data_IF_508819597789
#
_entry.id   IF_508819597789
#
_cell.length_a   1.000
_cell.length_b   1.000
_cell.length_c   1.000
_cell.angle_alpha   90.00
_cell.angle_beta   90.00
_cell.angle_gamma   90.00
#
_symmetry.space_group_name_H-M   'P 1'
#
loop_
_entity.id
_entity.type
_entity.pdbx_description
1 polymer ?
#
# COMPACT_ATOMS: atom_id res chain seq x y z
N UNK A 1 -2.41 5.81 15.68
CA UNK A 1 -1.09 5.82 14.92
C UNK A 1 -0.52 5.47 15.77
N UNK A 2 1.08 4.76 15.23
CA UNK A 2 1.69 3.73 16.05
C UNK A 2 2.89 4.40 17.25
N UNK A 3 3.02 5.60 16.58
CA UNK A 3 3.84 6.29 17.81
C UNK A 3 3.80 7.48 18.46
N UNK A 4 3.67 7.77 19.55
CA UNK A 4 3.47 8.88 20.01
C UNK A 4 4.12 10.34 19.37
N UNK A 5 5.23 10.60 18.67
CA UNK A 5 5.51 11.77 17.55
C UNK A 5 4.70 11.56 16.92
N UNK A 6 4.21 10.61 16.04
CA UNK A 6 3.55 10.46 15.06
C UNK A 6 1.93 11.01 15.75
N UNK A 7 1.56 10.63 16.58
CA UNK A 7 0.17 10.86 17.07
C UNK A 7 0.36 12.65 17.40
N UNK A 8 1.55 12.88 18.02
CA UNK A 8 1.68 14.25 17.72
C UNK A 8 1.33 15.46 17.19
N UNK A 9 2.04 14.75 15.73
CA UNK A 9 2.18 15.31 14.50
C UNK A 9 0.85 15.24 13.96
N UNK A 10 0.13 13.86 13.84
CA UNK A 10 -1.56 14.42 13.63
C UNK A 10 -2.31 15.27 14.58
N UNK A 11 -1.82 15.48 15.86
CA UNK A 11 -2.44 16.14 16.16
C UNK A 11 -2.59 17.66 16.08
N UNK A 12 -1.03 18.09 15.32
CA UNK A 12 -0.96 19.32 15.37
C UNK A 12 -1.54 19.68 13.63
N UNK A 13 -1.68 18.81 12.90
CA UNK A 13 -2.11 18.77 11.37
C UNK A 13 -3.75 18.69 12.21
N UNK A 14 -4.23 18.28 12.32
CA UNK A 14 -5.75 18.25 12.82
C UNK A 14 -5.68 18.87 13.50
N UNK A 15 -5.65 20.03 14.34
CA UNK A 15 -5.99 21.29 15.20
C UNK A 15 -6.04 22.31 13.97
N UNK A 16 -4.76 22.29 13.41
CA UNK A 16 -4.46 23.41 12.32
C UNK A 16 -6.19 23.57 11.30
N UNK A 17 -6.10 22.37 10.78
CA UNK A 17 -6.73 22.38 9.65
C UNK A 17 -8.54 22.68 10.30
N UNK A 18 -8.80 21.47 11.33
CA UNK A 18 -10.10 22.07 12.10
C UNK A 18 -10.45 23.47 12.38
N UNK A 19 -9.50 23.66 12.97
CA UNK A 19 -9.77 25.26 13.42
C UNK A 19 -10.81 25.99 13.15
N UNK A 20 -11.05 26.50 11.93
CA UNK A 20 -12.23 27.12 11.43
C UNK A 20 -13.70 26.41 11.69
N UNK A 21 -13.73 25.12 11.98
CA UNK A 21 -15.04 24.37 11.98
C UNK A 21 -15.40 24.32 13.84
N UNK A 22 -14.46 24.60 14.49
CA UNK A 22 -14.62 24.78 15.54
C UNK A 22 -15.04 22.98 16.34
N UNK A 23 -14.26 22.37 15.76
CA UNK A 23 -13.65 20.53 15.98
C UNK A 23 -12.71 20.63 17.42
N UNK A 24 -13.64 19.46 17.91
CA UNK A 24 -12.52 19.19 19.44
C UNK A 24 -11.81 18.49 18.90
N UNK A 25 -10.48 18.13 19.34
CA UNK A 25 -9.56 17.38 19.02
C UNK A 25 -8.90 17.38 20.15
N UNK A 26 -8.87 15.76 20.42
CA UNK A 26 -7.96 15.32 22.19
C UNK A 26 -7.01 14.92 21.22
N UNK A 27 -6.23 14.52 22.12
CA UNK A 27 -4.74 13.44 21.94
C UNK A 27 -4.22 12.95 23.09
N UNK A 28 -4.44 10.97 22.90
CA UNK A 28 -4.67 10.06 24.12
C UNK A 28 -3.35 9.18 23.83
N UNK A 29 -1.95 9.44 24.67
CA UNK A 29 -1.22 8.80 24.22
C UNK A 29 -0.43 8.80 25.84
N UNK A 30 0.63 8.30 25.87
CA UNK A 30 1.14 8.09 26.85
C UNK A 30 2.22 9.31 27.77
N UNK A 31 1.80 10.24 26.90
CA UNK A 31 2.28 11.67 27.79
C UNK A 31 1.25 12.50 28.58
N UNK A 32 -0.19 11.93 27.75
CA UNK A 32 -1.63 12.47 28.63
C UNK A 32 -1.60 11.99 30.09
N UNK A 33 -1.64 13.31 30.60
CA UNK A 33 -1.18 12.97 31.90
C UNK A 33 -3.01 12.45 33.07
N UNK A 34 -2.90 11.69 33.75
CA UNK A 34 -3.66 10.63 34.60
C UNK A 34 -5.27 12.00 34.42
N UNK A 35 -5.17 13.07 34.89
CA UNK A 35 -6.37 13.91 35.22
C UNK A 35 -6.91 14.85 33.67
N UNK A 36 -6.08 14.59 32.61
CA UNK A 36 -6.29 15.04 31.23
C UNK A 36 -6.98 13.30 30.89
N UNK A 37 -6.24 12.38 31.09
CA UNK A 37 -6.90 11.52 30.49
C UNK A 37 -8.29 10.96 30.97
N UNK A 38 -9.10 11.15 32.27
CA UNK A 38 -9.92 11.13 32.78
C UNK A 38 -10.97 12.52 31.77
N UNK A 39 -10.68 13.74 31.72
CA UNK A 39 -11.16 14.45 31.21
C UNK A 39 -11.57 14.03 29.39
N UNK A 40 -10.50 13.34 29.16
CA UNK A 40 -10.54 13.07 27.38
C UNK A 40 -11.84 11.43 27.46
N UNK A 41 -11.94 10.81 28.38
CA UNK A 41 -12.63 9.67 28.48
C UNK A 41 -14.36 10.76 28.94
N UNK A 42 -14.30 11.29 29.76
CA UNK A 42 -15.42 11.35 29.87
C UNK A 42 -16.26 12.37 28.55
N UNK A 43 -15.09 12.83 27.61
CA UNK A 43 -15.66 13.65 27.00
C UNK A 43 -16.12 13.40 25.18
N UNK A 44 -15.26 11.86 25.26
CA UNK A 44 -15.34 10.36 24.69
C UNK A 44 -17.29 9.99 24.85
N UNK A 45 -17.38 9.87 25.74
CA UNK A 45 -18.42 9.12 26.28
C UNK A 45 -19.67 10.03 26.30
N UNK A 46 -19.50 11.54 26.48
CA UNK A 46 -20.37 12.42 26.31
C UNK A 46 -20.57 12.94 24.97
N UNK A 47 -19.50 12.66 23.78
CA UNK A 47 -19.62 13.07 22.57
C UNK A 47 -18.93 14.39 22.49
N UNK A 48 -18.67 14.67 23.31
CA UNK A 48 -17.74 16.57 23.19
C UNK A 48 -16.18 16.63 22.53
N UNK A 49 -15.69 15.33 22.18
CA UNK A 49 -14.67 15.33 21.27
C UNK A 49 -15.26 14.59 20.46
N UNK A 50 -15.28 15.32 19.00
CA UNK A 50 -15.39 14.82 17.70
C UNK A 50 -13.93 13.96 16.73
N UNK A 51 -12.44 14.36 17.26
CA UNK A 51 -11.95 13.55 16.86
C UNK A 51 -10.56 13.12 17.93
N UNK A 52 -10.73 11.82 18.40
CA UNK A 52 -9.51 11.43 19.19
C UNK A 52 -7.94 11.00 18.43
N UNK A 53 -7.21 10.98 18.48
CA UNK A 53 -6.07 10.96 18.16
C UNK A 53 -4.93 9.94 19.28
N UNK A 54 -4.58 8.73 18.93
CA UNK A 54 -4.41 7.79 19.82
C UNK A 54 -3.50 6.97 19.01
N UNK A 55 -2.15 6.84 20.12
CA UNK A 55 -1.44 4.85 20.31
C UNK A 55 -2.10 4.04 20.22
N UNK A 56 -1.42 3.07 21.21
CA UNK A 56 -1.83 1.96 21.10
C UNK A 56 -2.81 1.82 22.68
N UNK A 57 -2.58 3.04 23.57
CA UNK A 57 -3.28 3.07 24.05
C UNK A 57 -5.41 3.01 24.13
N UNK A 58 -5.51 3.12 22.84
CA UNK A 58 -6.79 3.04 22.90
C UNK A 58 -8.00 2.31 22.51
N UNK A 59 -6.77 1.04 22.48
CA UNK A 59 -7.14 -0.94 23.02
C UNK A 59 -7.05 -1.35 24.06
N UNK A 60 -7.71 -0.14 25.09
CA UNK A 60 -7.89 -0.78 26.48
C UNK A 60 -9.26 -0.58 26.77
N UNK A 61 -9.89 -1.62 27.82
CA UNK A 61 -11.35 -2.14 27.53
C UNK A 61 -12.14 -0.72 28.30
N UNK A 62 -11.56 -0.05 28.99
CA UNK A 62 -11.99 1.44 29.47
C UNK A 62 -12.57 2.44 28.75
N UNK A 63 -12.53 2.98 27.14
CA UNK A 63 -12.79 3.62 26.45
C UNK A 63 -14.13 2.97 25.73
N UNK A 64 -14.91 3.72 26.06
CA UNK A 64 -16.27 4.18 25.22
C UNK A 64 -16.49 5.25 24.42
N UNK A 65 -17.14 5.17 23.42
CA UNK A 65 -17.46 6.22 22.28
C UNK A 65 -18.81 6.37 22.66
N UNK A 66 -19.35 7.92 22.43
CA UNK A 66 -20.91 7.90 22.23
C UNK A 66 -21.57 7.37 20.77
N UNK A 67 -20.68 8.20 19.99
CA UNK A 67 -21.07 7.62 18.42
C UNK A 67 -19.51 7.71 17.72
N UNK A 68 -19.08 6.05 17.57
CA UNK A 68 -17.87 6.03 16.95
C UNK A 68 -18.68 6.06 15.07
N UNK A 69 -18.18 7.34 14.20
CA UNK A 69 -18.32 6.46 12.91
C UNK A 69 -17.56 6.39 11.91
N UNK A 70 -15.94 6.45 12.22
CA UNK A 70 -14.86 6.67 11.73
C UNK A 70 -13.56 6.11 12.64
N UNK A 71 -12.99 5.00 11.82
CA UNK A 71 -11.70 4.72 12.40
C UNK A 71 -10.58 4.59 11.68
N UNK A 72 -9.52 5.66 11.67
CA UNK A 72 -8.46 5.47 10.62
C UNK A 72 -7.29 5.02 11.37
N UNK A 73 -6.45 4.04 10.94
CA UNK A 73 -5.48 3.16 11.26
C UNK A 73 -4.62 3.77 10.50
N UNK A 74 -3.29 4.53 10.60
CA UNK A 74 -1.99 4.59 10.08
C UNK A 74 -1.26 3.84 10.23
N UNK A 75 -0.27 3.65 9.31
CA UNK A 75 0.65 2.39 9.28
C UNK A 75 0.06 1.09 9.58
N UNK A 76 -0.53 0.70 9.28
CA UNK A 76 -1.64 -0.86 10.03
C UNK A 76 -0.99 -1.82 10.12
N UNK A 77 0.27 -2.20 9.34
CA UNK A 77 0.99 -3.42 9.54
C UNK A 77 1.77 -3.01 11.23
N UNK A 78 2.15 -1.89 11.77
CA UNK A 78 2.08 -1.85 13.58
C UNK A 78 1.26 -2.35 14.51
N UNK A 79 -0.08 -2.96 13.87
CA UNK A 79 -1.00 -2.86 14.93
C UNK A 79 -1.48 -4.79 14.84
N UNK A 80 -1.53 -5.12 15.95
CA UNK A 80 -1.59 -6.36 15.81
C UNK A 80 -3.38 -7.03 15.05
N UNK A 81 -3.90 -7.81 14.83
CA UNK A 81 -4.91 -8.57 14.22
C UNK A 81 -5.54 -7.91 15.46
N UNK A 82 -5.81 -8.89 16.53
CA UNK A 82 -6.18 -8.87 17.85
C UNK A 82 -6.94 -7.37 18.48
N UNK A 83 -5.91 -6.86 18.17
CA UNK A 83 -6.32 -5.16 18.12
C UNK A 83 -6.95 -4.72 17.21
N UNK A 84 -6.86 -4.64 16.10
CA UNK A 84 -7.85 -4.27 15.23
C UNK A 84 -9.27 -4.90 15.25
N UNK A 85 -9.35 -6.28 15.46
CA UNK A 85 -10.56 -6.54 15.28
C UNK A 85 -11.75 -6.36 16.73
N UNK A 86 -10.54 -5.63 18.08
CA UNK A 86 -11.30 -5.85 19.21
C UNK A 86 -12.36 -4.08 18.92
N UNK A 87 -12.16 -3.17 18.04
CA UNK A 87 -12.68 -2.33 18.06
C UNK A 87 -13.48 -2.01 16.96
N UNK A 88 -13.65 -3.41 15.86
CA UNK A 88 -14.44 -3.40 14.77
C UNK A 88 -15.46 -4.27 15.48
N UNK A 89 -15.26 -4.99 16.00
CA UNK A 89 -16.19 -5.90 16.88
C UNK A 89 -17.04 -5.37 17.57
N UNK A 90 -16.18 -4.34 18.29
CA UNK A 90 -17.23 -3.80 19.33
C UNK A 90 -18.03 -2.44 19.00
N UNK A 91 -17.79 -2.09 17.66
CA UNK A 91 -18.72 -1.16 17.21
C UNK A 91 -18.75 -1.49 15.74
N UNK A 92 -19.56 -2.58 15.05
CA UNK A 92 -19.96 -3.00 13.95
C UNK A 92 -19.59 -2.50 12.71
N UNK A 93 -20.42 -0.91 12.99
CA UNK A 93 -21.05 -0.30 12.05
C UNK A 93 -20.07 1.34 11.70
N UNK A 94 -18.93 0.91 12.06
CA UNK A 94 -17.75 1.93 11.81
C UNK A 94 -17.56 1.95 10.35
N UNK A 95 -16.98 2.97 9.80
CA UNK A 95 -15.78 2.78 8.49
C UNK A 95 -14.38 2.70 8.89
N UNK A 96 -13.95 1.89 8.28
CA UNK A 96 -12.70 1.62 8.69
C UNK A 96 -11.72 2.01 7.76
N UNK A 97 -10.78 3.16 7.82
CA UNK A 97 -9.68 3.27 6.96
C UNK A 97 -8.60 2.39 7.58
N UNK A 98 -7.72 2.22 6.50
CA UNK A 98 -6.21 1.28 6.89
C UNK A 98 -5.29 2.08 5.55
N UNK A 99 -4.50 2.67 6.17
CA UNK A 99 -3.45 3.58 5.42
C UNK A 99 -1.73 2.71 5.91
N UNK A 100 -1.10 2.71 4.70
CA UNK A 100 0.21 2.06 4.93
C UNK A 100 0.64 2.34 3.35
N UNK A 101 1.89 2.72 3.68
CA UNK A 101 2.78 3.50 2.75
C UNK A 101 3.85 1.49 2.25
N UNK A 102 3.34 1.15 2.58
CA UNK A 102 3.91 -0.33 1.93
C UNK A 102 3.22 -1.42 2.08
N UNK A 103 2.43 -1.75 0.98
CA UNK A 103 1.09 -2.85 0.92
C UNK A 103 1.51 -4.20 1.51
N UNK A 104 0.72 -4.47 2.34
CA UNK A 104 1.20 -5.91 3.36
C UNK A 104 1.11 -6.57 2.08
N UNK A 105 1.49 -7.81 1.46
CA UNK A 105 1.55 -8.94 0.32
C UNK A 105 -0.28 -9.51 0.65
N UNK A 106 -0.70 -9.75 2.30
CA UNK A 106 -1.58 -10.10 2.94
C UNK A 106 -2.94 -9.49 2.19
N UNK A 107 -3.02 -8.19 2.53
CA UNK A 107 -3.41 -6.81 2.31
C UNK A 107 -4.38 -6.74 1.10
N UNK A 108 -2.96 -7.00 0.20
CA UNK A 108 -3.26 -6.67 -1.17
C UNK A 108 -3.81 -8.15 -1.55
N UNK A 109 -3.90 -8.89 -1.44
CA UNK A 109 -4.54 -9.92 -1.38
C UNK A 109 -5.67 -10.08 -1.13
N UNK A 110 -6.30 -9.64 -0.37
CA UNK A 110 -7.45 -9.88 0.26
C UNK A 110 -8.41 -8.64 -0.85
N UNK A 111 -7.28 -7.70 -1.11
CA UNK A 111 -8.00 -6.82 -1.74
C UNK A 111 -8.41 -7.55 -3.25
N UNK A 112 -7.46 -8.04 -3.67
CA UNK A 112 -7.58 -8.90 -5.10
C UNK A 112 -8.90 -9.55 -5.36
N UNK A 113 -8.84 -10.13 -3.99
CA UNK A 113 -10.04 -11.29 -3.68
C UNK A 113 -11.24 -10.45 -3.42
N UNK A 114 -11.67 -9.31 -3.35
CA UNK A 114 -12.57 -8.02 -3.13
C UNK A 114 -13.10 -8.35 -1.70
N UNK A 115 -12.57 -8.54 -0.86
CA UNK A 115 -12.55 -8.64 0.64
C UNK A 115 -12.30 -7.47 1.01
N UNK A 116 -11.55 -6.31 0.32
CA UNK A 116 -11.10 -5.20 0.77
C UNK A 116 -11.12 -4.16 -0.27
N UNK A 117 -11.61 -3.49 -0.06
CA UNK A 117 -11.78 -1.95 -1.13
C UNK A 117 -10.17 -1.44 -1.13
N UNK A 118 -9.92 -1.21 -1.95
CA UNK A 118 -8.07 -0.98 -2.00
C UNK A 118 -8.08 0.59 -2.67
N UNK A 119 -7.86 1.57 -2.67
CA UNK A 119 -7.60 2.79 -3.18
C UNK A 119 -5.88 3.42 -3.18
N UNK A 120 -5.24 3.58 -4.69
CA UNK A 120 -3.81 3.66 -4.61
C UNK A 120 -3.93 4.99 -4.63
N UNK A 121 -3.12 5.81 -3.88
CA UNK A 121 -2.53 6.98 -4.11
C UNK A 121 -1.34 7.18 -4.68
N UNK A 122 -1.25 6.84 -5.95
CA UNK A 122 -0.11 6.79 -6.81
C UNK A 122 0.53 7.95 -7.38
N UNK A 123 -0.26 9.44 -7.02
CA UNK A 123 0.50 10.43 -7.87
C UNK A 123 0.99 11.45 -6.65
N UNK A 124 2.50 11.39 -6.75
CA UNK A 124 3.12 12.39 -6.10
C UNK A 124 2.45 14.07 -6.07
N UNK A 125 2.83 14.53 -4.73
CA UNK A 125 2.85 16.18 -4.96
C UNK A 125 3.69 16.76 -6.05
N UNK A 126 2.52 17.70 -6.89
CA UNK A 126 3.58 18.31 -8.14
C UNK A 126 5.13 18.75 -7.79
N UNK A 127 5.21 19.58 -6.60
CA UNK A 127 6.48 19.99 -5.96
C UNK A 127 7.71 19.11 -5.02
N UNK A 128 7.20 17.72 -5.49
CA UNK A 128 8.33 16.49 -4.77
C UNK A 128 9.26 16.10 -5.77
N UNK A 129 10.66 16.68 -5.66
CA UNK A 129 11.38 15.96 -6.48
C UNK A 129 12.01 14.78 -5.62
N UNK A 130 12.42 13.76 -6.88
CA UNK A 130 12.75 12.43 -6.82
C UNK A 130 13.25 12.35 -5.78
N UNK A 131 14.16 11.39 -5.50
CA UNK A 131 15.31 11.09 -4.37
C UNK A 131 16.23 10.20 -5.66
N UNK A 132 17.55 11.05 -5.15
CA UNK A 132 18.40 10.67 -5.82
C UNK A 132 19.66 9.18 -5.12
N UNK A 133 19.01 7.51 -5.26
CA UNK A 133 19.81 7.03 -4.59
C UNK A 133 20.66 6.34 -5.16
N UNK A 134 22.01 6.38 -3.92
CA UNK A 134 23.45 5.99 -4.61
C UNK A 134 23.42 4.42 -3.37
N UNK A 135 23.82 3.32 -4.49
CA UNK A 135 24.50 1.93 -4.13
C UNK A 135 25.87 1.90 -4.64
N UNK A 136 26.51 1.35 -3.10
CA UNK A 136 28.06 1.86 -3.37
C UNK A 136 28.45 1.01 -2.15
N UNK A 137 29.59 0.17 -1.96
CA UNK A 137 30.72 -0.54 -0.74
C UNK A 137 30.82 1.09 -0.03
N UNK A 138 31.05 1.39 1.67
CA UNK A 138 31.19 2.31 2.14
C UNK A 138 32.55 2.83 1.90
N UNK A 139 33.07 3.91 0.90
CA UNK A 139 34.28 4.37 1.35
C UNK A 139 34.12 6.26 1.73
N UNK A 140 34.95 6.19 2.69
CA UNK A 140 35.04 7.15 4.01
C UNK A 140 34.77 8.67 3.45
N UNK A 141 35.59 8.72 2.03
CA UNK A 141 35.54 10.46 1.46
C UNK A 141 33.92 10.40 0.95
N UNK A 142 32.93 9.57 0.32
CA UNK A 142 31.72 9.92 -0.24
C UNK A 142 30.95 9.83 1.13
N UNK A 143 30.70 9.13 2.46
CA UNK A 143 30.38 9.41 3.17
C UNK A 143 30.57 11.39 3.87
N UNK A 144 31.57 11.61 4.19
CA UNK A 144 32.21 13.07 5.05
C UNK A 144 31.93 13.52 3.81
N UNK A 145 31.63 13.55 2.26
CA UNK A 145 30.82 14.48 1.10
C UNK A 145 29.61 14.60 1.33
N UNK A 146 29.20 13.77 1.72
CA UNK A 146 27.42 13.66 1.16
C UNK A 146 27.04 14.40 2.93
N UNK A 147 27.78 14.36 3.83
CA UNK A 147 27.44 14.97 5.07
C UNK A 147 27.79 16.40 4.67
N UNK A 148 29.04 16.99 4.69
CA UNK A 148 29.51 18.52 4.14
C UNK A 148 28.72 18.87 3.01
N UNK A 149 28.03 18.02 2.03
CA UNK A 149 27.04 18.83 1.09
C UNK A 149 26.03 19.20 1.55
N UNK A 150 25.26 18.33 2.31
CA UNK A 150 24.02 18.67 3.32
C UNK A 150 23.82 19.82 4.11
N UNK A 151 24.88 19.79 5.01
CA UNK A 151 25.38 21.02 5.51
C UNK A 151 25.43 22.10 5.30
N UNK A 152 26.35 22.35 4.30
CA UNK A 152 26.70 23.62 3.28
C UNK A 152 25.55 23.80 2.95
N UNK A 153 24.37 23.29 2.91
CA UNK A 153 23.15 23.76 1.98
C UNK A 153 22.14 23.89 2.95
N UNK A 154 22.68 24.25 4.60
CA UNK A 154 21.65 24.26 5.42
C UNK A 154 20.27 23.25 5.52
N UNK A 155 20.83 21.80 5.12
CA UNK A 155 19.58 20.93 5.12
C UNK A 155 20.42 20.05 6.54
N UNK A 156 19.79 18.77 7.02
CA UNK A 156 20.08 17.61 7.79
C UNK A 156 20.43 15.96 7.77
N UNK A 157 21.35 15.78 7.96
CA UNK A 157 21.33 14.21 7.64
C UNK A 157 20.83 13.22 8.50
N UNK A 158 20.30 12.41 8.00
CA UNK A 158 19.48 11.10 8.86
C UNK A 158 21.03 9.83 8.45
N UNK A 159 21.08 9.32 9.10
CA UNK A 159 21.76 8.36 9.49
C UNK A 159 21.27 6.92 9.84
N UNK A 160 21.57 6.35 9.25
CA UNK A 160 20.66 4.82 9.94
C UNK A 160 21.73 3.26 9.87
N UNK A 161 22.21 3.02 11.10
CA UNK A 161 23.01 1.72 11.27
C UNK A 161 22.04 0.55 11.20
N UNK A 162 22.84 -0.40 11.41
CA UNK A 162 21.97 -1.85 11.63
C UNK A 162 21.82 -2.01 13.08
N UNK A 163 22.58 -1.97 13.65
CA UNK A 163 23.22 -2.45 15.19
C UNK A 163 23.69 -1.18 16.14
N UNK A 164 22.92 -0.81 17.48
CA UNK A 164 23.66 -0.05 18.17
C UNK A 164 25.17 -0.20 18.55
N UNK A 165 26.02 -1.46 18.12
CA UNK A 165 27.55 -1.24 17.98
C UNK A 165 28.42 -1.20 16.70
N UNK A 166 27.10 -0.16 15.92
CA UNK A 166 27.62 0.55 15.01
C UNK A 166 28.12 1.61 15.55
N UNK A 167 27.00 2.46 16.36
CA UNK A 167 27.21 3.93 16.23
C UNK A 167 28.36 4.75 16.96
N UNK A 168 29.16 4.04 17.50
CA UNK A 168 30.58 4.72 18.08
C UNK A 168 31.28 4.14 16.73
N UNK A 169 31.22 3.60 15.68
CA UNK A 169 31.67 3.77 14.22
C UNK A 169 31.35 5.39 13.75
N UNK A 170 30.46 5.38 13.81
CA UNK A 170 29.72 6.73 12.86
C UNK A 170 30.45 8.05 13.62
N UNK A 171 29.87 7.83 15.21
CA UNK A 171 30.58 8.59 15.55
C UNK A 171 32.02 9.38 15.38
N UNK A 172 32.95 8.65 15.40
CA UNK A 172 34.32 8.49 15.25
C UNK A 172 34.40 8.94 13.79
N UNK A 173 33.80 8.66 12.36
CA UNK A 173 34.05 9.22 11.55
C UNK A 173 33.16 10.49 10.98
N UNK A 174 32.36 10.89 12.15
CA UNK A 174 31.97 12.41 12.27
C UNK A 174 33.24 13.30 13.04
N UNK A 175 33.62 12.89 13.81
CA UNK A 175 34.87 13.92 14.64
C UNK A 175 35.72 13.66 13.81
N UNK A 176 36.01 13.06 12.43
CA UNK A 176 37.28 13.49 11.54
C UNK A 176 36.70 14.35 10.60
N UNK A 177 35.50 15.12 10.72
CA UNK A 177 35.05 16.04 9.34
C UNK A 177 36.00 17.28 10.09
N UNK A 178 36.21 16.99 11.66
CA UNK A 178 36.68 18.59 12.29
C UNK A 178 35.94 20.10 12.07
N UNK A 179 34.59 19.72 11.82
CA UNK A 179 33.42 20.79 12.05
C UNK A 179 32.95 20.39 13.30
N UNK A 180 31.79 21.39 13.49
CA UNK A 180 31.59 21.58 14.59
C UNK A 180 30.25 21.10 14.37
N UNK A 181 29.60 19.84 13.86
CA UNK A 181 28.33 19.31 13.90
C UNK A 181 28.13 19.32 14.64
N UNK A 182 26.49 19.54 15.17
CA UNK A 182 25.65 18.66 16.00
C UNK A 182 24.84 17.82 15.95
N UNK A 183 25.06 16.65 16.48
CA UNK A 183 24.34 15.04 16.35
C UNK A 183 23.86 14.79 17.09
N UNK A 184 22.57 14.04 17.09
CA UNK A 184 22.07 13.30 18.10
C UNK A 184 21.70 11.85 17.93
N UNK A 185 21.93 10.73 18.92
CA UNK A 185 21.65 9.55 19.16
C UNK A 185 20.29 8.68 18.86
N UNK A 186 19.60 8.06 18.71
CA UNK A 186 18.36 7.40 19.53
C UNK A 186 18.71 6.23 18.33
N UNK A 187 18.61 5.01 19.72
CA UNK A 187 18.29 3.65 19.93
C UNK A 187 17.52 2.96 20.85
N UNK A 188 17.17 1.66 20.44
CA UNK A 188 16.24 1.12 21.68
C UNK A 188 16.36 0.58 23.14
N UNK A 189 17.73 0.60 23.07
CA UNK A 189 18.11 0.79 24.72
C UNK A 189 18.12 2.18 25.47
N UNK A 190 17.47 2.85 24.67
CA UNK A 190 17.14 4.64 25.26
C UNK A 190 15.61 4.44 26.14
N UNK A 191 15.85 5.00 26.93
CA UNK A 191 14.44 5.80 27.49
C UNK A 191 13.44 6.36 26.47
N UNK A 192 12.02 5.71 26.12
CA UNK A 192 11.27 6.56 25.01
C UNK A 192 11.60 8.21 25.03
N UNK A 193 11.25 8.80 26.25
CA UNK A 193 11.15 10.28 26.57
C UNK A 193 12.72 10.75 26.15
N UNK A 194 13.95 10.25 26.25
CA UNK A 194 15.41 10.77 25.74
C UNK A 194 15.57 10.09 24.32
N UNK A 195 14.57 9.59 23.72
CA UNK A 195 14.34 9.04 21.57
C UNK A 195 13.99 10.45 21.54
N UNK A 196 12.81 10.26 22.38
CA UNK A 196 11.56 11.27 21.73
C UNK A 196 12.13 13.10 21.69
N UNK A 197 12.96 13.55 23.25
CA UNK A 197 13.57 14.67 22.90
C UNK A 197 14.66 14.93 22.52
N UNK A 198 15.70 13.48 21.45
CA UNK A 198 16.41 13.99 20.58
C UNK A 198 15.64 13.77 19.16
N UNK A 199 14.60 13.54 18.92
CA UNK A 199 13.51 13.48 17.69
C UNK A 199 13.32 14.95 17.56
N UNK A 200 12.89 15.50 18.91
CA UNK A 200 12.39 16.71 18.81
C UNK A 200 13.05 17.74 18.32
N UNK A 201 14.17 17.94 19.07
CA UNK A 201 15.63 18.26 18.61
C UNK A 201 15.89 18.44 17.00
N UNK A 202 15.69 17.27 16.93
CA UNK A 202 16.21 17.25 15.11
C UNK A 202 15.54 17.49 14.63
N UNK A 203 14.16 17.47 14.67
CA UNK A 203 12.77 18.00 13.91
C UNK A 203 12.57 19.53 13.87
N UNK A 204 13.54 20.15 15.18
CA UNK A 204 13.14 21.51 15.23
C UNK A 204 14.46 22.40 14.72
N UNK A 205 15.77 21.39 14.06
CA UNK A 205 16.96 21.67 13.65
C UNK A 205 18.34 22.49 14.39
N UNK A 206 17.58 21.67 15.94
CA UNK A 206 18.68 21.87 16.75
C UNK A 206 19.98 21.04 16.51
N UNK A 207 19.54 19.92 16.22
CA UNK A 207 20.56 18.74 15.77
C UNK A 207 20.59 18.40 13.76
N UNK A 208 21.72 18.76 13.58
CA UNK A 208 22.41 18.51 12.51
C UNK A 208 22.42 17.12 11.54
N UNK A 209 22.50 16.16 12.65
CA UNK A 209 22.83 14.95 12.47
C UNK A 209 21.83 13.63 13.04
N UNK A 210 21.53 12.68 12.61
CA UNK A 210 20.55 12.04 13.66
C UNK A 210 21.16 10.58 13.52
N UNK A 211 21.90 10.12 14.02
CA UNK A 211 22.66 8.66 13.74
C UNK A 211 21.17 7.42 14.98
N UNK A 212 20.94 6.83 14.32
CA UNK A 212 19.81 5.68 14.38
C UNK A 212 19.69 4.47 14.07
N UNK A 213 19.41 3.34 15.17
CA UNK A 213 19.16 2.16 14.49
C UNK A 213 17.43 2.27 14.02
N UNK A 214 17.49 1.09 13.72
CA UNK A 214 15.90 0.45 12.58
C UNK A 214 14.52 1.19 13.27
N UNK A 215 15.13 2.00 14.67
CA UNK A 215 13.33 2.39 15.34
C UNK A 215 12.36 3.68 14.49
N UNK A 216 13.07 4.05 13.61
CA UNK A 216 12.34 5.30 12.61
C UNK A 216 11.89 5.16 11.48
N UNK A 217 11.29 3.51 11.72
CA UNK A 217 10.44 3.27 10.75
C UNK A 217 8.91 4.03 10.55
N UNK A 218 9.01 4.38 11.91
CA UNK A 218 7.37 5.48 12.60
C UNK A 218 7.31 6.78 11.74
N UNK A 219 6.47 6.99 10.39
CA UNK A 219 5.79 7.75 10.00
C UNK A 219 6.53 9.50 9.96
N UNK A 220 7.23 9.71 11.20
CA UNK A 220 7.54 11.02 11.29
C UNK A 220 8.24 11.77 10.03
N UNK A 221 7.42 13.12 9.74
CA UNK A 221 7.56 14.14 9.08
C UNK A 221 9.13 14.52 9.07
N UNK A 222 10.30 14.54 8.41
CA UNK A 222 11.46 15.94 8.99
C UNK A 222 11.56 16.81 7.44
N UNK A 223 10.69 17.61 7.66
CA UNK A 223 10.95 18.41 6.65
C UNK A 223 12.39 18.87 6.19
N UNK A 224 13.62 19.03 6.54
CA UNK A 224 14.88 19.66 6.73
C UNK A 224 15.63 18.34 6.67
N UNK A 225 15.33 17.11 6.43
CA UNK A 225 16.35 16.22 6.41
C UNK A 225 16.02 15.29 4.86
N UNK A 226 17.02 16.09 3.94
CA UNK A 226 17.53 15.92 2.87
C UNK A 226 18.38 14.88 2.72
N UNK A 227 19.02 14.39 3.03
CA UNK A 227 20.40 13.10 3.01
C UNK A 227 19.86 11.84 3.82
N UNK A 228 20.08 11.13 3.31
CA UNK A 228 19.72 9.85 3.92
C UNK A 228 21.10 8.76 4.11
N UNK A 229 21.58 8.02 4.90
CA UNK A 229 22.76 7.09 4.84
C UNK A 229 22.60 6.56 5.86
N UNK A 230 22.93 4.96 4.80
CA UNK A 230 22.25 3.60 5.48
C UNK A 230 23.53 3.04 5.22
N UNK A 231 24.39 2.42 6.70
CA UNK A 231 25.43 1.52 6.90
C UNK A 231 25.14 0.21 6.47
N UNK A 232 25.37 -1.03 5.74
CA UNK A 232 24.99 -2.41 5.79
C UNK A 232 24.10 -2.37 5.69
N UNK A 233 23.48 -1.37 4.32
CA UNK A 233 22.39 -1.76 3.95
C UNK A 233 21.88 -2.91 3.35
N UNK A 234 22.39 -3.81 3.03
CA UNK A 234 22.34 -4.49 2.74
C UNK A 234 21.73 -5.92 3.69
N UNK A 235 21.83 -5.50 5.14
CA UNK A 235 20.74 -6.38 5.93
C UNK A 235 19.78 -5.89 6.37
N UNK A 236 19.34 -4.88 5.27
CA UNK A 236 17.95 -4.37 5.78
C UNK A 236 16.87 -4.90 4.60
N UNK A 237 15.41 -5.19 5.12
CA UNK A 237 14.44 -5.56 4.29
C UNK A 237 14.17 -4.62 3.07
N UNK A 238 13.80 -4.93 2.01
CA UNK A 238 13.32 -4.20 0.86
C UNK A 238 12.26 -3.06 1.04
N UNK A 239 11.46 -3.26 1.85
CA UNK A 239 10.47 -2.68 2.36
C UNK A 239 10.47 -1.43 3.60
N UNK A 240 11.53 -1.66 4.49
CA UNK A 240 12.10 -1.09 5.38
C UNK A 240 13.50 0.00 4.96
N UNK A 241 14.02 -0.43 3.43
CA UNK A 241 14.99 0.61 2.84
C UNK A 241 13.94 1.32 2.02
N UNK A 242 13.06 1.06 1.57
CA UNK A 242 11.81 1.67 0.98
C UNK A 242 11.25 2.74 2.09
N UNK A 243 10.80 2.16 3.32
CA UNK A 243 10.44 3.44 4.49
C UNK A 243 11.18 4.15 4.63
N UNK A 244 12.69 4.05 5.24
CA UNK A 244 13.58 4.99 5.08
C UNK A 244 13.83 6.11 4.01
N UNK A 245 13.73 5.62 3.15
CA UNK A 245 14.52 6.76 1.78
C UNK A 245 12.69 7.53 1.84
N UNK A 246 11.85 6.93 2.43
CA UNK A 246 10.67 8.32 1.90
C UNK A 246 10.71 8.76 3.19
N UNK A 247 11.30 8.49 3.98
CA UNK A 247 11.94 9.52 5.33
C UNK A 247 12.37 11.23 4.92
N UNK A 248 13.17 11.34 3.66
CA UNK A 248 14.05 12.05 3.32
C UNK A 248 13.89 12.50 2.25
N UNK A 249 13.32 13.88 1.58
CA UNK A 249 13.01 14.18 0.38
C UNK A 249 11.58 14.91 0.19
N UNK A 250 11.02 15.48 1.45
CA UNK A 250 9.79 16.08 1.63
C UNK A 250 9.53 17.83 1.55
N UNK A 251 10.45 18.19 1.10
CA UNK A 251 10.60 19.34 1.24
C UNK A 251 10.95 19.53 -0.48
N UNK A 252 10.93 20.89 -1.21
CA UNK A 252 11.42 21.45 -2.48
C UNK A 252 12.72 20.66 -3.12
N UNK A 253 13.92 20.49 -2.20
CA UNK A 253 14.84 20.59 -2.43
C UNK A 253 15.43 19.34 -2.46
N UNK A 254 16.04 18.99 -3.40
CA UNK A 254 16.60 17.81 -4.24
C UNK A 254 17.46 16.67 -2.90
N UNK A 255 16.74 15.40 -2.54
CA UNK A 255 17.12 14.67 -1.77
C UNK A 255 18.48 13.69 -2.30
N UNK A 256 19.12 12.78 -1.55
CA UNK A 256 19.93 11.97 -1.45
C UNK A 256 19.46 10.73 -0.46
N UNK A 257 20.07 9.46 -1.04
CA UNK A 257 19.90 8.50 -0.22
C UNK A 257 21.35 7.90 -0.59
N UNK A 258 22.38 7.42 0.40
CA UNK A 258 23.22 6.73 -0.03
C UNK A 258 23.45 5.32 0.90
N UNK A 259 23.47 4.61 -0.03
CA UNK A 259 23.54 3.01 0.29
C UNK A 259 24.55 2.62 0.89
N UNK A 260 25.18 2.37 1.57
CA UNK A 260 26.38 1.66 1.73
C UNK A 260 26.22 0.35 2.34
N UNK A 261 27.14 -0.52 1.55
CA UNK A 261 27.23 -2.00 1.96
C UNK A 261 28.49 -2.46 2.42
N UNK A 262 28.76 -3.59 2.74
CA UNK A 262 30.18 -4.31 2.86
C UNK A 262 30.61 -4.43 1.15
N UNK A 263 32.12 -5.24 1.26
CA UNK A 263 32.42 -5.88 0.10
C UNK A 263 31.62 -6.89 -0.42
N UNK A 264 30.95 -6.65 -1.61
CA UNK A 264 30.48 -7.50 -2.87
C UNK A 264 30.50 -8.87 -2.81
N UNK A 265 32.03 -9.36 -2.21
CA UNK A 265 32.68 -10.70 -1.96
C UNK A 265 31.56 -11.55 -0.75
N UNK A 266 31.07 -10.53 0.33
CA UNK A 266 29.93 -10.68 1.71
C UNK A 266 28.68 -10.74 1.44
N UNK A 267 28.27 -10.39 -0.06
CA UNK A 267 27.19 -10.12 -0.21
C UNK A 267 26.36 -11.22 -0.90
N UNK A 268 25.56 -11.42 -0.41
CA UNK A 268 24.60 -12.36 -1.35
C UNK A 268 23.79 -11.98 -2.37
N UNK A 269 23.36 -12.87 -3.50
CA UNK A 269 22.65 -11.97 -5.14
C UNK A 269 21.56 -11.62 -4.57
N UNK A 270 20.59 -12.16 -3.78
CA UNK A 270 19.58 -11.61 -3.38
C UNK A 270 19.53 -10.07 -3.01
N UNK A 271 20.58 -10.10 -1.81
CA UNK A 271 20.47 -9.12 -1.06
C UNK A 271 21.13 -8.00 -1.79
N UNK A 272 22.21 -8.14 -3.07
CA UNK A 272 22.35 -6.49 -4.74
C UNK A 272 21.25 -6.86 -4.94
N UNK A 273 20.38 -7.52 -5.41
CA UNK A 273 19.04 -7.61 -6.29
C UNK A 273 18.49 -6.70 -5.61
N UNK A 274 17.93 -6.69 -4.29
CA UNK A 274 17.09 -5.78 -3.68
C UNK A 274 17.55 -4.21 -3.43
N UNK A 275 18.98 -4.39 -3.01
CA UNK A 275 19.55 -2.55 -3.82
C UNK A 275 19.77 -2.01 -4.89
N UNK A 276 19.75 -3.01 -6.09
CA UNK A 276 19.69 -2.38 -6.92
C UNK A 276 18.13 -2.47 -7.77
N UNK A 277 17.16 -3.10 -7.19
CA UNK A 277 15.68 -2.65 -7.59
C UNK A 277 15.27 -1.56 -7.00
N UNK A 278 15.62 -1.12 -5.72
CA UNK A 278 15.79 0.30 -4.91
C UNK A 278 16.24 1.48 -5.77
N UNK A 279 17.64 1.20 -6.10
CA UNK A 279 18.22 2.29 -6.98
C UNK A 279 17.32 2.43 -8.28
N UNK A 280 17.09 1.62 -8.62
CA UNK A 280 16.45 1.41 -9.97
C UNK A 280 14.91 2.53 -9.98
N UNK A 281 13.96 2.27 -9.07
CA UNK A 281 12.88 2.82 -8.64
C UNK A 281 13.30 4.54 -8.40
N UNK A 282 13.68 5.45 -8.46
CA UNK A 282 14.11 6.77 -8.59
C UNK A 282 12.16 7.12 -8.11
N UNK A 283 10.75 7.00 -9.20
CA UNK A 283 10.16 7.85 -9.05
C UNK A 283 9.25 7.05 -7.82
N UNK A 284 8.54 8.51 -7.07
CA UNK A 284 7.83 8.19 -6.18
C UNK A 284 6.28 7.91 -6.55
N UNK A 285 5.87 6.95 -5.93
CA UNK A 285 4.43 5.61 -6.49
C UNK A 285 4.71 4.70 -6.91
N UNK A 286 6.18 4.12 -6.58
CA UNK A 286 6.41 3.10 -6.97
C UNK A 286 6.37 1.79 -6.29
N UNK A 287 5.46 2.03 -5.20
CA UNK A 287 5.20 1.09 -3.94
C UNK A 287 4.77 -0.38 -4.61
N UNK A 288 3.57 -0.40 -5.07
CA UNK A 288 2.78 -1.59 -5.67
C UNK A 288 4.28 -2.87 -6.46
N UNK A 289 4.75 -1.76 -7.42
CA UNK A 289 6.08 -2.79 -8.26
C UNK A 289 6.72 -3.19 -6.95
N UNK A 290 7.11 -2.17 -5.60
CA UNK A 290 8.32 -2.38 -5.01
C UNK A 290 7.96 -3.75 -4.44
N UNK A 291 6.24 -3.76 -3.78
CA UNK A 291 6.02 -5.44 -2.78
C UNK A 291 5.69 -6.13 -3.65
N UNK A 292 5.20 -6.05 -5.46
CA UNK A 292 6.01 -7.75 -6.23
C UNK A 292 6.92 -7.57 -5.74
N UNK A 293 8.07 -6.69 -6.15
CA UNK A 293 9.43 -7.36 -6.54
C UNK A 293 10.02 -7.95 -4.73
N UNK A 294 9.58 -7.76 -3.95
CA UNK A 294 9.82 -7.84 -2.47
C UNK A 294 8.99 -9.33 -2.40
N UNK A 295 7.95 -10.14 -2.64
CA UNK A 295 7.55 -10.83 -3.17
C UNK A 295 7.76 -12.17 -4.18
N UNK A 296 8.35 -11.22 -5.15
CA UNK A 296 9.51 -12.45 -6.41
C UNK A 296 10.32 -12.69 -5.37
N UNK A 297 11.56 -11.71 -4.32
CA UNK A 297 12.76 -11.82 -3.88
C UNK A 297 12.81 -13.11 -3.04
N UNK A 298 11.60 -12.92 -1.91
CA UNK A 298 11.16 -13.83 -0.63
C UNK A 298 10.82 -15.30 -1.33
N UNK A 299 10.08 -15.26 -2.70
CA UNK A 299 9.28 -16.40 -3.03
C UNK A 299 7.88 -16.64 -2.34
N UNK A 300 7.20 -17.22 -3.56
CA UNK A 300 5.41 -17.10 -3.15
C UNK A 300 5.32 -18.01 -1.90
N UNK A 301 6.12 -18.81 -1.35
CA UNK A 301 5.68 -19.68 -0.59
C UNK A 301 5.70 -19.10 1.20
N UNK A 302 6.21 -18.13 1.32
CA UNK A 302 6.12 -17.36 2.38
C UNK A 302 4.86 -16.09 2.93
N UNK A 303 3.66 -16.30 1.92
CA UNK A 303 2.61 -14.97 1.80
C UNK A 303 2.04 -15.57 2.93
N UNK A 304 1.55 -16.80 3.40
CA UNK A 304 0.66 -17.57 3.95
C UNK A 304 1.23 -18.53 5.19
N UNK A 305 1.39 -18.06 6.08
CA UNK A 305 2.02 -18.85 7.70
C UNK A 305 2.70 -20.13 7.77
N UNK A 306 3.32 -20.45 8.26
CA UNK A 306 3.86 -21.57 8.34
C UNK A 306 3.05 -22.71 8.32
N UNK A 307 1.56 -22.81 9.09
CA UNK A 307 0.44 -23.74 8.98
C UNK A 307 -0.13 -23.72 7.54
N UNK A 308 0.06 -22.85 6.43
CA UNK A 308 -0.90 -22.53 5.31
C UNK A 308 0.05 -23.15 3.80
N UNK A 309 1.50 -22.77 4.40
CA UNK A 309 2.43 -22.93 3.30
C UNK A 309 2.90 -23.94 3.10
N UNK A 310 2.21 -25.59 3.37
CA UNK A 310 2.25 -26.84 3.15
C UNK A 310 1.44 -26.75 1.82
N UNK A 311 -0.18 -26.51 2.14
CA UNK A 311 -1.26 -26.57 0.95
C UNK A 311 -0.93 -26.16 0.05
N UNK A 312 -0.39 -24.46 0.07
CA UNK A 312 -0.21 -23.65 -1.39
C UNK A 312 0.98 -24.47 -2.48
N UNK A 313 2.12 -25.01 -1.56
CA UNK A 313 3.40 -25.25 -2.49
C UNK A 313 2.45 -26.75 -3.26
N UNK A 314 1.68 -27.69 -2.54
CA UNK A 314 0.88 -28.63 -3.01
C UNK A 314 -0.12 -28.11 -4.74
N UNK A 315 -0.51 -26.87 -4.10
CA UNK A 315 -1.82 -26.39 -4.88
C UNK A 315 -1.51 -25.43 -6.17
N UNK A 316 -0.38 -24.56 -6.23
CA UNK A 316 -0.19 -23.52 -6.35
C UNK A 316 -1.07 -22.32 -6.17
N UNK A 317 -0.44 -21.65 -6.24
CA UNK A 317 -0.94 -19.94 -5.22
C UNK A 317 -1.96 -19.59 -6.13
N UNK A 318 -2.29 -19.71 -7.81
CA UNK A 318 -3.27 -19.54 -8.83
C UNK A 318 -4.88 -19.83 -8.60
N UNK A 319 -4.81 -21.61 -8.21
CA UNK A 319 -5.55 -22.64 -7.73
C UNK A 319 -5.98 -21.98 -6.26
N UNK A 320 -5.35 -21.96 -5.82
CA UNK A 320 -5.49 -21.62 -4.12
C UNK A 320 -6.25 -19.99 -4.07
N UNK A 321 -6.28 -19.34 -5.00
CA UNK A 321 -7.05 -18.08 -4.94
C UNK A 321 -8.25 -18.14 -5.21
N UNK A 322 -8.36 -18.75 -6.47
CA UNK A 322 -9.36 -19.43 -7.61
C UNK A 322 -10.77 -20.04 -6.39
N UNK A 323 -10.30 -21.02 -5.58
CA UNK A 323 -10.79 -21.67 -4.23
C UNK A 323 -11.06 -20.87 -3.12
N UNK A 324 -10.18 -19.95 -2.63
CA UNK A 324 -10.95 -18.88 -2.00
C UNK A 324 -11.35 -18.03 -2.39
N UNK A 325 -11.38 -17.55 -4.11
CA UNK A 325 -12.50 -16.78 -4.31
C UNK A 325 -13.88 -17.21 -4.10
N UNK A 326 -14.15 -18.57 -4.88
CA UNK A 326 -15.39 -19.53 -5.29
C UNK A 326 -15.70 -19.38 -3.18
N UNK A 327 -14.99 -19.67 -2.40
CA UNK A 327 -15.35 -19.86 -1.34
C UNK A 327 -16.16 -18.95 -0.58
N UNK A 328 -15.37 -17.53 -0.78
CA UNK A 328 -15.74 -16.13 -0.15
C UNK A 328 -17.30 -15.82 -1.14
N UNK A 329 -16.90 -15.90 -2.57
CA UNK A 329 -18.55 -15.96 -3.03
C UNK A 329 -19.63 -16.49 -2.92
N UNK A 330 -19.34 -17.91 -2.60
CA UNK A 330 -20.23 -18.80 -1.59
C UNK A 330 -20.61 -18.15 -0.39
N UNK A 331 -20.04 -17.72 0.66
CA UNK A 331 -20.34 -17.67 1.25
C UNK A 331 -21.22 -16.03 1.51
N UNK A 332 -20.77 -15.26 0.65
CA UNK A 332 -21.50 -13.59 0.24
C UNK A 332 -22.75 -13.88 -0.51
N UNK A 333 -22.97 -14.85 -0.92
CA UNK A 333 -24.05 -15.81 -1.68
C UNK A 333 -25.16 -16.15 -0.87
N UNK A 334 -26.41 -15.77 -0.24
CA UNK A 334 -27.47 -15.90 -0.87
C UNK A 334 -27.76 -15.96 -2.37
N UNK A 335 -27.05 -17.09 -2.93
CA UNK A 335 -26.99 -16.14 -4.59
C UNK A 335 -28.20 -16.81 -5.53
N UNK A 336 -28.75 -16.24 -6.01
CA UNK A 336 -29.80 -16.17 -7.39
C UNK A 336 -29.26 -17.17 -8.47
N UNK A 337 -30.01 -18.46 -8.91
CA UNK A 337 -29.16 -18.82 -9.87
C UNK A 337 -28.37 -18.01 -11.19
N UNK A 338 -28.70 -17.08 -11.03
CA UNK A 338 -28.26 -16.17 -12.58
C UNK A 338 -26.76 -15.55 -11.75
N UNK A 339 -26.30 -15.65 -10.72
CA UNK A 339 -25.03 -15.53 -10.02
C UNK A 339 -23.55 -16.75 -10.68
N UNK A 340 -24.37 -17.64 -10.65
CA UNK A 340 -23.64 -19.03 -10.73
C UNK A 340 -23.24 -19.12 -12.66
N UNK A 341 -24.22 -18.82 -13.38
CA UNK A 341 -24.32 -18.95 -14.33
C UNK A 341 -23.11 -17.81 -15.19
N UNK A 342 -23.36 -16.79 -14.52
CA UNK A 342 -22.32 -15.65 -14.75
C UNK A 342 -20.73 -16.18 -15.01
N UNK A 343 -20.41 -17.12 -13.32
CA UNK A 343 -18.81 -17.23 -13.37
C UNK A 343 -19.22 -18.16 -14.51
N UNK A 344 -19.42 -19.27 -15.03
CA UNK A 344 -19.43 -20.39 -16.30
C UNK A 344 -19.18 -19.65 -17.53
N UNK A 345 -19.83 -18.46 -18.06
CA UNK A 345 -19.34 -18.14 -19.23
C UNK A 345 -18.03 -18.03 -19.54
N UNK A 346 -17.99 -18.71 -20.79
CA UNK A 346 -16.81 -18.61 -21.50
C UNK A 346 -16.62 -18.18 -23.14
N UNK A 347 -15.79 -17.32 -23.16
CA UNK A 347 -15.51 -16.98 -24.60
C UNK A 347 -14.16 -17.22 -25.32
N UNK A 348 -14.07 -17.27 -26.38
CA UNK A 348 -13.38 -17.88 -27.10
C UNK A 348 -13.74 -16.71 -28.78
N UNK A 349 -12.89 -15.98 -29.09
CA UNK A 349 -12.56 -15.04 -30.33
C UNK A 349 -11.42 -15.71 -30.89
N UNK A 350 -11.27 -15.24 -32.48
CA UNK A 350 -9.82 -15.53 -33.23
C UNK A 350 -9.51 -14.10 -33.58
N UNK A 351 -9.73 -12.96 -32.63
CA UNK A 351 -9.26 -11.59 -32.37
C UNK A 351 -8.59 -10.89 -31.32
N UNK A 352 -7.82 -10.06 -31.29
CA UNK A 352 -7.48 -9.91 -29.89
C UNK A 352 -8.03 -8.72 -29.29
N UNK A 353 -8.31 -9.37 -27.48
CA UNK A 353 -9.14 -8.39 -26.81
C UNK A 353 -8.85 -8.55 -25.64
N UNK A 354 -8.02 -7.47 -25.38
CA UNK A 354 -6.98 -6.86 -24.29
C UNK A 354 -6.92 -5.24 -23.97
N UNK A 355 -6.23 -4.91 -22.88
CA UNK A 355 -5.86 -4.11 -22.88
C UNK A 355 -4.79 -3.62 -22.93
N UNK A 356 -4.00 -3.04 -23.67
CA UNK A 356 -2.90 -3.00 -24.28
C UNK A 356 -1.66 -2.21 -23.45
N UNK A 357 -0.54 -2.32 -23.21
CA UNK A 357 0.34 -1.63 -22.34
C UNK A 357 0.84 -0.33 -22.64
N UNK A 358 0.52 -0.15 -24.24
CA UNK A 358 0.91 1.07 -24.36
C UNK A 358 -0.15 2.32 -24.13
N UNK A 359 -1.54 1.64 -24.08
CA UNK A 359 -2.79 2.39 -23.51
C UNK A 359 -2.83 2.50 -22.22
N UNK A 360 -2.28 1.53 -21.20
CA UNK A 360 -2.24 1.59 -19.62
C UNK A 360 -0.89 0.87 -19.47
N UNK A 361 -0.05 1.66 -19.09
CA UNK A 361 0.64 1.22 -18.43
C UNK A 361 1.82 0.53 -17.21
N UNK A 362 0.59 1.16 -16.80
CA UNK A 362 0.90 1.39 -15.12
C UNK A 362 0.07 -0.57 -15.12
N UNK A 363 0.51 -1.60 -14.07
CA UNK A 363 0.26 -3.11 -14.94
C UNK A 363 -0.89 -2.72 -13.48
N UNK A 364 -0.75 -1.94 -12.18
CA UNK A 364 -1.69 -2.19 -11.30
C UNK A 364 -3.47 -1.80 -11.86
N UNK A 365 -2.84 -0.17 -12.06
CA UNK A 365 -4.11 0.69 -13.38
C UNK A 365 -4.99 -0.25 -13.90
N UNK A 366 -4.13 -1.23 -14.58
CA UNK A 366 -5.05 -2.37 -15.70
C UNK A 366 -5.75 -3.28 -15.14
N UNK A 367 -5.14 -3.81 -13.83
CA UNK A 367 -5.60 -5.20 -13.76
C UNK A 367 -6.95 -4.79 -12.90
N UNK A 368 -6.90 -3.18 -12.29
CA UNK A 368 -8.27 -2.62 -11.26
C UNK A 368 -9.26 -2.43 -12.71
N UNK A 369 -8.86 -1.89 -14.26
CA UNK A 369 -9.80 -1.56 -14.90
C UNK A 369 -9.94 -3.23 -15.59
N UNK A 370 -9.52 -4.06 -15.34
CA UNK A 370 -9.96 -5.32 -15.99
C UNK A 370 -10.94 -5.79 -14.98
N UNK A 371 -10.55 -5.68 -13.90
CA UNK A 371 -11.63 -6.01 -12.54
C UNK A 371 -12.84 -5.48 -12.36
N UNK A 372 -12.91 -4.56 -12.99
CA UNK A 372 -14.10 -3.09 -12.87
C UNK A 372 -14.94 -4.22 -14.01
N UNK A 373 -14.23 -4.06 -15.34
CA UNK A 373 -14.67 -4.66 -16.62
C UNK A 373 -15.64 -6.07 -16.47
N UNK A 374 -15.02 -6.67 -15.68
CA UNK A 374 -15.42 -8.40 -15.52
C UNK A 374 -16.42 -8.59 -14.89
N UNK A 375 -16.60 -7.54 -13.58
CA UNK A 375 -17.12 -7.53 -12.53
C UNK A 375 -19.34 -6.52 -12.85
N UNK A 376 -18.74 -6.21 -14.26
CA UNK A 376 -20.19 -5.19 -14.66
C UNK A 376 -21.32 -6.45 -15.16
N UNK A 377 -22.23 -6.46 -14.68
CA UNK A 377 -23.14 -7.23 -14.57
C UNK A 377 -24.24 -6.82 -15.47
N UNK A 378 -24.16 -5.20 -15.84
CA UNK A 378 -24.72 -4.52 -16.73
C UNK A 378 -24.21 -3.23 -17.83
N UNK A 379 -24.82 -3.35 -18.70
CA UNK A 379 -24.18 -2.14 -20.10
C UNK A 379 -24.41 -0.97 -19.35
N UNK A 380 -25.04 -0.74 -18.10
CA UNK A 380 -24.44 0.47 -17.87
C UNK A 380 -23.34 1.21 -17.12
N UNK A 381 -22.85 0.09 -16.14
CA UNK A 381 -21.88 -0.17 -15.80
C UNK A 381 -20.99 -0.10 -16.60
N UNK A 382 -20.84 -1.21 -17.27
CA UNK A 382 -19.83 -1.27 -18.68
C UNK A 382 -19.38 0.27 -19.17
N UNK A 383 -20.01 0.98 -19.17
CA UNK A 383 -20.40 2.35 -20.23
C UNK A 383 -19.52 3.12 -18.89
N UNK A 384 -19.60 2.73 -17.48
CA UNK A 384 -19.34 4.33 -16.53
C UNK A 384 -18.02 3.73 -16.54
N UNK A 385 -17.63 2.34 -16.99
CA UNK A 385 -15.89 1.69 -16.82
C UNK A 385 -15.77 2.73 -17.79
N UNK A 386 -15.95 2.68 -18.80
CA UNK A 386 -15.47 3.36 -20.13
C UNK A 386 -15.44 4.72 -20.35
N UNK A 387 -16.25 5.74 -19.40
CA UNK A 387 -16.21 7.22 -19.57
C UNK A 387 -15.15 6.96 -18.70
N UNK A 388 -14.74 6.39 -17.64
CA UNK A 388 -13.74 6.28 -16.37
C UNK A 388 -12.03 6.57 -17.24
N UNK A 389 -12.24 5.67 -18.01
CA UNK A 389 -11.19 4.95 -19.05
C UNK A 389 -10.98 6.15 -19.88
N UNK A 390 -11.69 6.03 -20.83
CA UNK A 390 -11.43 7.55 -21.66
C UNK A 390 -10.79 8.96 -21.06
N UNK A 391 -12.18 9.41 -19.76
CA UNK A 391 -11.24 10.46 -19.23
C UNK A 391 -9.64 10.74 -18.85
N UNK A 392 -9.40 9.41 -18.04
CA UNK A 392 -8.41 9.07 -17.35
C UNK A 392 -7.27 9.00 -18.78
N UNK A 393 -7.29 7.67 -19.49
CA UNK A 393 -6.22 7.89 -20.54
C UNK A 393 -6.36 8.41 -21.99
N UNK A 394 -7.89 8.95 -22.21
CA UNK A 394 -7.71 8.79 -23.44
C UNK A 394 -8.23 8.30 -24.57
N UNK A 395 -8.65 8.26 -25.80
CA UNK A 395 -9.47 7.45 -26.79
C UNK A 395 -8.50 6.08 -26.87
N UNK A 396 -9.18 4.77 -26.60
CA UNK A 396 -9.10 3.55 -26.91
C UNK A 396 -9.00 2.74 -27.82
N UNK A 397 -7.93 1.90 -27.26
CA UNK A 397 -7.46 1.10 -29.25
C UNK A 397 -8.26 -0.18 -29.15
N UNK A 398 -8.32 -0.66 -30.82
CA UNK A 398 -8.94 -1.81 -31.24
C UNK A 398 -9.64 -2.83 -30.16
N UNK A 399 -8.23 -3.05 -29.66
CA UNK A 399 -8.44 -4.31 -28.60
C UNK A 399 -8.92 -4.05 -27.38
N UNK A 400 -9.53 -2.83 -27.34
CA UNK A 400 -10.14 -2.61 -26.07
C UNK A 400 -11.75 -2.26 -26.53
N UNK A 401 -12.10 -1.85 -27.73
CA UNK A 401 -12.89 -2.47 -27.89
C UNK A 401 -13.20 -3.45 -28.50
N UNK A 402 -12.89 -4.68 -28.83
CA UNK A 402 -13.06 -5.81 -28.91
C UNK A 402 -13.80 -6.81 -27.30
N UNK A 403 -12.76 -6.02 -26.61
CA UNK A 403 -12.54 -6.25 -24.94
C UNK A 403 -14.65 -6.25 -24.94
N UNK A 404 -14.64 -5.00 -24.57
CA UNK A 404 -15.99 -4.03 -24.73
C UNK A 404 -17.11 -4.63 -24.94
N UNK A 405 -16.94 -5.53 -26.10
CA UNK A 405 -17.99 -5.78 -27.28
C UNK A 405 -18.28 -7.12 -26.71
N UNK A 406 -17.13 -7.49 -26.56
CA UNK A 406 -17.15 -9.32 -25.64
C UNK A 406 -17.88 -9.14 -24.62
N UNK A 407 -17.71 -8.11 -23.83
CA UNK A 407 -18.42 -7.82 -22.77
C UNK A 407 -19.77 -7.84 -22.62
N UNK A 408 -20.28 -7.23 -23.47
CA UNK A 408 -21.41 -6.83 -24.15
C UNK A 408 -22.20 -8.01 -24.77
N UNK A 409 -21.58 -8.75 -25.22
CA UNK A 409 -21.84 -9.88 -25.82
C UNK A 409 -22.19 -10.96 -24.37
N UNK A 410 -21.43 -10.87 -23.49
CA UNK A 410 -21.43 -11.90 -22.51
C UNK A 410 -22.96 -11.83 -21.50
N UNK A 411 -23.16 -10.69 -21.34
CA UNK A 411 -24.01 -9.45 -20.44
C UNK A 411 -25.52 -10.09 -21.19
N UNK A 412 -25.38 -10.07 -22.39
CA UNK A 412 -26.45 -10.46 -23.30
C UNK A 412 -26.57 -11.55 -23.43
N UNK A 413 -25.91 -12.56 -23.64
CA UNK A 413 -26.01 -14.04 -23.81
C UNK A 413 -26.26 -14.74 -22.17
N UNK A 414 -25.92 -14.37 -21.12
CA UNK A 414 -26.39 -14.95 -20.24
C UNK A 414 -27.83 -14.79 -19.81
N UNK A 415 -28.46 -13.46 -20.27
CA UNK A 415 -29.77 -13.22 -20.03
C UNK A 415 -30.79 -14.10 -20.90
N UNK A 416 -30.03 -15.21 -21.91
CA UNK A 416 -30.23 -16.29 -22.82
C UNK A 416 -30.01 -17.33 -22.77
N UNK A 417 -29.42 -17.90 -21.20
CA UNK A 417 -29.21 -19.12 -21.20
C UNK A 417 -27.93 -19.51 -21.62
N UNK A 418 -27.21 -18.84 -22.87
CA UNK A 418 -25.66 -19.34 -23.20
C UNK A 418 -24.66 -18.89 -21.97
N UNK A 419 -24.11 -19.96 -22.00
CA UNK A 419 -22.72 -20.68 -21.21
C UNK A 419 -21.35 -20.60 -22.09
N UNK A 420 -21.45 -20.64 -23.21
CA UNK A 420 -20.28 -20.56 -23.91
C UNK A 420 -20.37 -20.37 -25.31
N UNK A 421 -19.68 -19.07 -25.72
CA UNK A 421 -19.35 -18.91 -27.24
C UNK A 421 -18.33 -18.76 -28.01
N UNK A 422 -18.24 -19.89 -28.97
CA UNK A 422 -16.60 -20.06 -29.35
C UNK A 422 -16.92 -19.29 -30.79
N UNK A 423 -16.49 -17.74 -31.27
CA UNK A 423 -16.40 -17.26 -32.48
C UNK A 423 -14.95 -17.56 -33.48
N UNK A 424 -15.50 -18.45 -34.52
CA UNK A 424 -14.60 -18.90 -35.55
C UNK A 424 -14.61 -18.39 -37.25
N UNK A 425 -13.61 -17.85 -37.79
CA UNK A 425 -14.02 -17.64 -38.97
C UNK A 425 -15.05 -17.33 -39.71
N UNK A 426 -15.64 -18.69 -39.60
CA UNK A 426 -16.75 -18.95 -40.49
C UNK A 426 -18.18 -19.60 -39.62
N UNK A 427 -18.21 -19.66 -38.75
CA UNK A 427 -19.05 -20.35 -37.77
C UNK A 427 -18.86 -19.86 -36.27
N UNK A 428 -20.19 -19.98 -35.42
CA UNK A 428 -20.11 -19.42 -34.07
C UNK A 428 -20.89 -21.10 -33.42
N UNK A 429 -20.32 -21.53 -32.97
CA UNK A 429 -20.53 -22.34 -31.56
C UNK A 429 -21.19 -21.78 -30.52
N UNK A 430 -22.39 -21.97 -29.88
CA UNK A 430 -23.32 -21.53 -28.90
C UNK A 430 -23.52 -22.66 -27.80
N UNK A 431 -23.29 -22.51 -26.66
CA UNK A 431 -23.71 -23.81 -26.05
C UNK A 431 -24.49 -23.04 -24.66
N UNK A 432 -25.59 -23.66 -24.70
CA UNK A 432 -26.89 -23.32 -24.09
C UNK A 432 -26.55 -24.09 -22.01
N UNK A 433 -26.94 -23.49 -21.45
CA UNK A 433 -27.45 -24.39 -19.74
C UNK A 433 -28.90 -24.28 -20.01
N UNK A 434 -29.49 -23.63 -20.06
CA UNK A 434 -30.97 -23.58 -20.23
C UNK A 434 -31.26 -23.08 -21.74
N UNK A 435 -32.55 -23.71 -22.35
CA UNK A 435 -32.85 -23.01 -22.99
C UNK A 435 -34.56 -22.65 -22.85
N UNK A 436 -35.22 -21.60 -23.10
CA UNK A 436 -36.19 -20.82 -22.27
C UNK A 436 -37.28 -21.37 -23.84
N UNK A 437 -39.00 -21.35 -23.62
CA UNK A 437 -39.42 -21.68 -24.81
C UNK A 437 -39.45 -20.43 -25.67
N UNK A 438 -39.22 -19.42 -24.97
CA UNK A 438 -39.10 -18.58 -26.49
C UNK A 438 -37.81 -18.44 -27.42
N UNK A 439 -36.55 -18.89 -26.85
CA UNK A 439 -35.56 -19.04 -27.43
C UNK A 439 -35.53 -20.57 -28.34
N UNK A 440 -35.93 -20.99 -27.86
CA UNK A 440 -36.07 -22.55 -28.22
C UNK A 440 -37.21 -22.01 -29.94
N UNK A 441 -37.74 -21.27 -30.09
CA UNK A 441 -38.77 -20.64 -31.17
C UNK A 441 -38.05 -20.40 -32.26
N UNK A 442 -37.02 -18.91 -31.47
CA UNK A 442 -36.17 -18.43 -32.07
C UNK A 442 -35.43 -19.51 -33.19
N UNK A 443 -34.62 -20.09 -32.50
CA UNK A 443 -33.80 -21.27 -33.26
C UNK A 443 -34.38 -22.22 -34.00
N UNK A 444 -35.43 -22.35 -33.48
CA UNK A 444 -35.82 -23.09 -34.87
C UNK A 444 -36.47 -22.79 -35.82
N UNK A 445 -37.32 -21.47 -35.79
CA UNK A 445 -37.17 -20.47 -37.20
C UNK A 445 -35.77 -20.21 -38.11
N UNK A 446 -34.66 -20.07 -36.77
CA UNK A 446 -33.30 -19.82 -37.83
C UNK A 446 -33.07 -21.08 -38.18
N UNK A 447 -33.16 -22.30 -37.55
CA UNK A 447 -32.74 -23.58 -39.04
C UNK A 447 -33.85 -23.58 -39.73
N UNK A 448 -35.28 -23.38 -39.80
CA UNK A 448 -35.77 -23.18 -40.91
C UNK A 448 -35.48 -21.94 -41.95
N UNK A 449 -34.87 -21.44 -41.72
CA UNK A 449 -34.93 -19.93 -42.89
C UNK A 449 -33.42 -20.50 -43.27
N UNK A 450 -32.37 -21.53 -42.94
CA UNK A 450 -30.98 -21.68 -43.52
C UNK A 450 -29.74 -20.54 -42.80
N UNK A 451 -30.20 -19.92 -41.53
CA UNK A 451 -29.28 -18.99 -40.94
C UNK A 451 -28.45 -20.31 -40.09
N UNK A 452 -29.08 -21.33 -39.61
CA UNK A 452 -28.12 -22.39 -38.73
C UNK A 452 -28.29 -23.53 -39.58
#
# INVERSE_FOLDING_TARGET
>A
SSTTLLALQHSRTFKSRFLIFNTSVATLSRFTSLKEKKQILEGLKNGDIQILIATHSLFKKDIKFNNLGTLVIDEEQKFGVEQKEFLINRYPHIHLFSLSATPIPRTLQMSLLGLKDLSVIGTPPSNRISIRTYVQKYEQVSFLTAITNEISRGGQVFIVVPRISNIPFVENELKKLQLDISYGVGHSKMKEKEIEDVFLSFTNGDIQCLISTNIIESGIDIKNANTLIIFNSNLFGLSQLYQLRGRVGRSNRRAYAYLFHDSEKLINKTSLKKLQVLANYENLGSNFQLANEDLEIRGAGNLLGDEQSGHVKEIGIELYQSMLKEEVERLKSHSTEEEEIFEEFEFNAFFEYYIPKDYISDDVSRLIIYRKLTSAISNRELKAVLHEMEDRYGSYPLEVENLINLLTIKIQSISLGIIKINLQKRYIDLVFHKVNEGVSEILLDMVQQNFI
#
